data_IF_796305819181
#
_entry.id   IF_796305819181
#
_cell.length_a   1.000
_cell.length_b   1.000
_cell.length_c   1.000
_cell.angle_alpha   90.00
_cell.angle_beta   90.00
_cell.angle_gamma   90.00
#
_symmetry.space_group_name_H-M   'P 1'
#
loop_
_entity.id
_entity.type
_entity.pdbx_description
1 polymer ?
#
# COMPACT_ATOMS: atom_id res chain seq x y z
N UNK A 1 -14.13 -6.80 49.19
CA UNK A 1 -12.34 -7.09 49.22
C UNK A 1 -12.50 -7.22 47.43
N UNK A 2 -12.90 -6.50 46.16
CA UNK A 2 -12.51 -6.42 44.96
C UNK A 2 -10.93 -7.33 44.69
N UNK A 3 -10.90 -7.80 44.39
CA UNK A 3 -9.33 -8.59 43.99
C UNK A 3 -8.70 -8.10 43.08
N UNK A 4 -7.48 -7.50 43.23
CA UNK A 4 -6.96 -6.32 41.96
C UNK A 4 -6.44 -7.42 41.36
N UNK A 5 -6.45 -8.74 40.73
CA UNK A 5 -6.06 -9.69 39.76
C UNK A 5 -7.51 -9.96 38.65
N UNK A 6 -7.90 -9.51 38.62
CA UNK A 6 -9.18 -9.65 37.46
C UNK A 6 -8.66 -9.02 36.29
N UNK A 7 -7.34 -8.35 35.55
CA UNK A 7 -7.16 -8.33 34.61
C UNK A 7 -7.13 -8.79 33.41
N UNK A 8 -8.88 -8.71 32.32
CA UNK A 8 -9.26 -9.15 31.55
C UNK A 8 -8.66 -8.46 30.16
N UNK A 9 -7.75 -9.11 29.80
CA UNK A 9 -7.42 -7.91 28.52
C UNK A 9 -7.94 -9.07 27.51
N UNK A 10 -8.27 -7.95 26.08
CA UNK A 10 -8.36 -8.22 24.63
C UNK A 10 -7.43 -7.87 23.68
N UNK A 11 -7.01 -9.12 23.10
CA UNK A 11 -5.91 -8.87 22.04
C UNK A 11 -6.63 -9.03 20.70
N UNK A 12 -6.72 -8.10 19.76
CA UNK A 12 -7.05 -8.21 18.38
C UNK A 12 -6.32 -7.79 17.69
N UNK A 13 -6.21 -8.54 16.34
CA UNK A 13 -5.02 -8.11 15.26
C UNK A 13 -6.09 -8.30 14.14
N UNK A 14 -5.77 -6.83 12.94
CA UNK A 14 -6.59 -6.67 12.15
C UNK A 14 -5.12 -7.03 10.76
N UNK A 15 -5.74 -7.39 9.98
CA UNK A 15 -4.49 -7.44 8.61
C UNK A 15 -5.27 -7.25 7.50
N UNK A 16 -5.30 -6.00 6.52
CA UNK A 16 -5.79 -5.98 5.61
C UNK A 16 -4.91 -5.42 4.60
N UNK A 17 -5.07 -6.12 3.22
CA UNK A 17 -4.03 -6.13 1.89
C UNK A 17 -5.23 -6.17 0.98
N UNK A 18 -4.40 -5.29 0.02
CA UNK A 18 -4.90 -5.38 -1.41
C UNK A 18 -4.30 -5.86 -2.89
N UNK A 19 -4.40 -6.82 -3.18
CA UNK A 19 -3.80 -7.19 -4.54
C UNK A 19 -4.51 -7.02 -5.84
N UNK A 20 -3.38 -6.44 -6.31
CA UNK A 20 -3.46 -5.86 -7.48
C UNK A 20 -3.50 -6.53 -8.70
N UNK A 21 -4.15 -7.09 -9.82
CA UNK A 21 -4.26 -8.19 -10.87
C UNK A 21 -4.74 -7.18 -12.25
N UNK A 22 -3.88 -6.97 -12.97
CA UNK A 22 -3.78 -6.53 -14.43
C UNK A 22 -2.92 -6.45 -15.28
N UNK A 23 -3.08 -5.59 -16.52
CA UNK A 23 -2.34 -5.61 -17.42
C UNK A 23 -1.92 -4.12 -17.63
N UNK A 24 -0.44 -3.72 -18.12
CA UNK A 24 -0.27 -2.78 -18.10
C UNK A 24 0.31 -2.24 -19.58
N UNK A 25 0.28 -1.11 -19.89
CA UNK A 25 0.73 -0.05 -21.05
C UNK A 25 1.74 0.76 -20.53
N UNK A 26 2.68 1.23 -21.60
CA UNK A 26 3.41 2.62 -21.29
C UNK A 26 4.79 2.74 -22.17
N UNK A 27 5.03 3.95 -21.89
CA UNK A 27 6.66 4.53 -22.74
C UNK A 27 7.35 4.79 -22.32
N UNK A 28 8.39 4.41 -22.49
CA UNK A 28 9.81 5.11 -21.94
C UNK A 28 10.77 5.71 -22.81
N UNK A 29 11.19 6.75 -22.75
CA UNK A 29 12.28 7.49 -23.41
C UNK A 29 13.30 8.13 -22.91
N UNK A 30 14.74 8.29 -23.60
CA UNK A 30 15.98 8.88 -22.56
C UNK A 30 16.03 10.01 -23.69
N UNK A 31 16.59 11.02 -23.68
CA UNK A 31 17.58 12.42 -23.78
C UNK A 31 18.19 12.16 -23.69
N UNK A 32 19.68 12.41 -24.47
CA UNK A 32 21.17 13.10 -23.93
C UNK A 32 21.13 14.05 -24.88
N UNK A 33 22.01 14.99 -24.20
CA UNK A 33 22.75 16.70 -24.56
C UNK A 33 23.80 16.68 -23.85
N UNK A 34 25.41 16.27 -24.64
CA UNK A 34 26.61 16.23 -24.28
C UNK A 34 26.91 15.49 -22.74
N UNK A 35 27.00 15.72 -21.35
CA UNK A 35 27.03 15.61 -20.92
C UNK A 35 25.59 14.60 -19.19
N UNK A 36 24.93 15.44 -19.95
CA UNK A 36 23.59 15.50 -19.36
C UNK A 36 22.37 14.07 -20.18
N UNK A 37 21.73 13.47 -19.10
CA UNK A 37 20.64 13.00 -19.88
C UNK A 37 19.23 13.24 -18.81
N UNK A 38 18.63 12.79 -19.61
CA UNK A 38 17.18 12.91 -18.92
C UNK A 38 16.08 12.03 -19.33
N UNK A 39 15.64 11.06 -18.89
CA UNK A 39 15.12 9.64 -19.00
C UNK A 39 13.42 9.99 -18.19
N UNK A 40 12.61 9.01 -18.87
CA UNK A 40 11.10 8.88 -17.95
C UNK A 40 10.31 7.81 -18.44
N UNK A 41 9.37 7.16 -18.31
CA UNK A 41 8.50 6.29 -18.24
C UNK A 41 7.30 6.95 -17.77
N UNK A 42 6.43 6.64 -18.44
CA UNK A 42 4.81 6.75 -17.75
C UNK A 42 4.17 5.31 -18.38
N UNK A 43 3.35 4.94 -17.51
CA UNK A 43 2.57 3.36 -17.75
C UNK A 43 1.40 3.64 -16.83
N UNK A 44 0.31 2.99 -17.60
CA UNK A 44 -1.14 2.65 -16.77
C UNK A 44 -1.49 1.74 -16.71
N UNK A 45 -1.87 0.83 -15.65
CA UNK A 45 -2.29 -0.02 -15.70
C UNK A 45 -3.50 -0.64 -15.64
N UNK A 46 -4.30 -1.30 -15.78
CA UNK A 46 -5.45 -1.07 -15.49
C UNK A 46 -6.24 -2.90 -15.40
N UNK A 47 -7.06 -2.95 -14.03
CA UNK A 47 -7.11 -4.18 -13.37
C UNK A 47 -8.21 -4.57 -12.51
N UNK A 48 -8.01 -5.51 -11.58
CA UNK A 48 -8.78 -5.58 -10.68
C UNK A 48 -8.22 -5.77 -9.04
N UNK A 49 -8.45 -4.26 -8.23
CA UNK A 49 -8.40 -4.93 -6.81
C UNK A 49 -9.01 -5.81 -5.72
N UNK A 50 -7.87 -6.98 -5.69
CA UNK A 50 -9.17 -7.94 -4.67
C UNK A 50 -8.20 -7.23 -2.94
N UNK A 51 -9.21 -6.77 -2.53
CA UNK A 51 -8.78 -7.02 -0.93
C UNK A 51 -9.04 -7.95 0.02
N UNK A 52 -8.15 -8.31 0.89
CA UNK A 52 -8.34 -9.71 1.66
C UNK A 52 -8.33 -9.00 2.94
N UNK A 53 -8.41 -9.25 4.00
CA UNK A 53 -9.06 -8.73 5.52
C UNK A 53 -9.11 -9.65 6.06
N UNK A 54 -8.14 -10.28 7.01
CA UNK A 54 -8.12 -11.21 8.43
C UNK A 54 -7.82 -10.67 9.46
N UNK A 55 -8.86 -11.04 10.36
CA UNK A 55 -9.14 -10.55 11.84
C UNK A 55 -8.97 -11.66 12.73
N UNK A 56 -7.85 -11.16 14.14
CA UNK A 56 -7.77 -12.52 14.79
C UNK A 56 -8.17 -11.25 16.11
N UNK A 57 -8.33 -11.99 16.97
CA UNK A 57 -8.68 -12.01 19.05
C UNK A 57 -8.56 -12.67 19.39
N UNK A 58 -8.46 -12.31 20.56
CA UNK A 58 -8.18 -13.44 21.90
C UNK A 58 -9.26 -12.60 23.21
N UNK A 59 -10.11 -13.03 24.02
CA UNK A 59 -10.13 -12.53 25.33
C UNK A 59 -9.52 -13.10 26.50
N UNK A 60 -9.25 -13.00 27.04
CA UNK A 60 -8.38 -13.81 28.34
C UNK A 60 -9.18 -12.78 30.04
N UNK A 61 -10.07 -13.77 30.27
CA UNK A 61 -10.66 -13.53 31.62
C UNK A 61 -10.88 -13.78 32.51
N UNK A 62 -11.05 -13.65 33.75
CA UNK A 62 -10.53 -13.93 35.04
C UNK A 62 -11.08 -15.44 35.42
N UNK A 63 -11.79 -16.58 34.76
CA UNK A 63 -12.39 -17.11 34.29
C UNK A 63 -12.45 -18.40 33.62
N UNK A 64 -11.31 -18.61 33.05
CA UNK A 64 -10.60 -18.88 31.68
C UNK A 64 -10.80 -18.22 30.59
N UNK A 65 -9.87 -19.02 29.69
CA UNK A 65 -10.21 -18.42 28.26
C UNK A 65 -10.61 -19.14 27.01
N UNK A 66 -11.81 -17.70 26.79
CA UNK A 66 -12.47 -17.97 25.63
C UNK A 66 -12.02 -17.82 24.47
N UNK A 67 -11.40 -18.96 23.93
CA UNK A 67 -10.66 -18.86 22.31
C UNK A 67 -12.28 -18.62 21.21
N UNK A 68 -12.33 -17.64 20.94
CA UNK A 68 -13.72 -17.27 20.03
C UNK A 68 -14.64 -16.08 20.06
N UNK A 69 -14.37 -15.29 20.98
CA UNK A 69 -15.20 -14.20 21.10
C UNK A 69 -14.70 -12.77 20.36
N UNK A 70 -15.19 -13.07 18.86
CA UNK A 70 -15.37 -11.79 17.90
C UNK A 70 -16.58 -10.86 17.97
N UNK A 71 -16.82 -10.91 19.18
CA UNK A 71 -18.03 -10.36 19.22
C UNK A 71 -17.94 -8.94 19.46
N UNK A 72 -16.99 -7.87 18.99
CA UNK A 72 -16.94 -6.53 18.43
C UNK A 72 -16.34 -6.82 17.05
N UNK A 73 -15.18 -7.74 16.12
CA UNK A 73 -14.99 -8.37 15.18
C UNK A 73 -15.78 -8.31 13.90
N UNK A 74 -16.92 -9.24 14.71
CA UNK A 74 -17.96 -9.86 13.42
C UNK A 74 -19.54 -8.73 13.33
N UNK A 75 -18.32 -7.28 13.31
CA UNK A 75 -18.83 -6.11 12.48
C UNK A 75 -18.23 -5.66 11.48
N UNK A 76 -16.94 -6.44 11.25
CA UNK A 76 -15.78 -6.42 9.79
C UNK A 76 -16.91 -5.93 8.72
N UNK A 77 -17.05 -5.07 8.26
CA UNK A 77 -18.17 -5.25 6.93
C UNK A 77 -17.45 -6.28 5.62
N UNK A 78 -18.21 -7.23 5.05
CA UNK A 78 -17.29 -8.20 4.08
C UNK A 78 -16.68 -7.36 3.10
N UNK A 79 -15.49 -7.82 3.05
CA UNK A 79 -14.30 -6.87 2.56
C UNK A 79 -15.14 -7.04 0.81
N UNK A 80 -15.48 -5.80 0.05
CA UNK A 80 -15.94 -6.12 -1.41
C UNK A 80 -15.24 -6.38 -1.96
N UNK A 81 -15.73 -7.37 -2.90
CA UNK A 81 -15.50 -8.29 -3.87
C UNK A 81 -14.56 -7.30 -4.64
N UNK A 82 -13.91 -7.82 -5.79
CA UNK A 82 -12.93 -7.63 -7.11
C UNK A 82 -13.53 -6.22 -7.30
N UNK A 83 -12.59 -5.20 -7.49
CA UNK A 83 -12.65 -3.83 -8.30
C UNK A 83 -11.79 -3.20 -9.11
N UNK A 84 -12.32 -2.78 -9.74
CA UNK A 84 -11.53 -1.88 -11.50
C UNK A 84 -10.84 -1.42 -10.78
N UNK A 85 -9.77 -1.03 -11.05
CA UNK A 85 -8.68 -0.02 -10.13
C UNK A 85 -7.90 0.45 -11.39
N UNK A 86 -7.70 1.85 -11.64
CA UNK A 86 -5.97 2.28 -12.21
C UNK A 86 -5.39 2.47 -11.69
N UNK A 87 -4.09 2.02 -12.28
CA UNK A 87 -2.22 2.11 -11.64
C UNK A 87 -1.66 2.88 -12.59
N UNK A 88 -2.24 4.50 -12.50
CA UNK A 88 -0.85 5.46 -13.07
C UNK A 88 0.39 5.57 -12.26
N UNK A 89 1.44 5.09 -13.24
CA UNK A 89 2.81 5.44 -12.60
C UNK A 89 3.56 6.23 -13.65
N UNK A 90 4.57 7.21 -13.15
CA UNK A 90 5.74 8.45 -13.40
C UNK A 90 6.82 7.75 -13.07
N UNK A 91 7.74 7.95 -14.21
CA UNK A 91 9.44 7.79 -13.21
C UNK A 91 10.13 9.17 -14.24
N UNK A 92 10.23 10.04 -13.55
CA UNK A 92 11.89 11.10 -14.32
C UNK A 92 12.77 11.02 -13.53
N UNK A 93 14.26 10.88 -14.73
CA UNK A 93 15.20 11.07 -13.69
C UNK A 93 16.23 12.06 -14.38
N UNK A 94 16.61 12.71 -13.92
CA UNK A 94 18.00 13.24 -14.47
C UNK A 94 18.96 13.20 -14.38
N UNK A 95 20.06 12.70 -14.99
CA UNK A 95 21.46 13.44 -14.56
C UNK A 95 22.50 13.29 -15.52
N UNK A 96 24.07 13.51 -14.62
CA UNK A 96 25.05 14.11 -15.75
C UNK A 96 26.18 13.22 -15.48
N UNK A 97 26.56 12.77 -16.63
CA UNK A 97 28.42 12.14 -16.30
C UNK A 97 28.98 13.05 -16.07
N UNK A 98 30.21 12.27 -14.73
CA UNK A 98 30.96 13.58 -14.90
C UNK A 98 32.29 13.06 -15.20
N UNK A 99 32.56 12.15 -15.33
CA UNK A 99 34.16 10.99 -16.35
C UNK A 99 33.19 9.90 -16.71
N UNK A 100 33.88 9.66 -17.89
CA UNK A 100 33.64 8.49 -18.61
C UNK A 100 33.48 7.10 -17.67
N UNK A 101 33.59 6.76 -16.35
CA UNK A 101 33.16 6.31 -15.54
C UNK A 101 32.46 6.10 -14.08
N UNK A 102 31.98 7.48 -14.43
CA UNK A 102 31.38 8.14 -13.39
C UNK A 102 29.90 8.89 -13.81
N UNK A 103 28.92 8.24 -13.14
CA UNK A 103 27.50 9.66 -13.09
C UNK A 103 26.92 9.61 -12.47
N UNK A 104 26.13 10.57 -11.84
CA UNK A 104 25.21 11.18 -11.17
C UNK A 104 23.43 11.36 -11.43
N UNK A 105 22.38 11.07 -10.55
CA UNK A 105 21.07 10.91 -11.63
C UNK A 105 20.95 11.47 -9.93
N UNK A 106 19.14 11.79 -10.18
CA UNK A 106 18.23 11.99 -9.62
C UNK A 106 17.14 12.03 -10.38
N UNK A 107 16.12 11.43 -9.85
CA UNK A 107 15.20 10.87 -10.02
C UNK A 107 13.74 11.04 -9.04
N UNK A 108 12.46 11.34 -9.91
CA UNK A 108 11.32 11.34 -9.29
C UNK A 108 10.05 10.41 -9.38
N UNK A 109 9.53 9.72 -8.89
CA UNK A 109 8.79 8.76 -9.34
C UNK A 109 7.38 9.14 -8.30
N UNK A 110 6.28 8.70 -9.28
CA UNK A 110 4.81 9.21 -8.52
C UNK A 110 4.08 7.67 -8.91
N UNK A 111 3.25 7.41 -7.83
CA UNK A 111 2.48 6.41 -8.32
C UNK A 111 0.79 6.47 -7.98
N UNK A 112 0.16 6.26 -8.37
CA UNK A 112 -1.25 6.13 -8.03
C UNK A 112 -1.75 5.07 -8.11
N UNK A 113 -3.28 4.55 -7.14
CA UNK A 113 -3.87 3.42 -7.28
C UNK A 113 -5.27 3.70 -6.60
N UNK A 114 -5.99 3.72 -7.45
CA UNK A 114 -7.48 4.02 -6.85
C UNK A 114 -8.26 2.77 -6.51
N UNK A 115 -9.36 3.12 -5.70
CA UNK A 115 -10.22 2.24 -4.94
C UNK A 115 -9.06 0.96 -4.34
N UNK A 116 -8.47 1.54 -3.38
CA UNK A 116 -8.00 0.94 -2.32
C UNK A 116 -8.78 0.75 -0.99
N UNK A 117 -9.30 -0.54 -0.03
CA UNK A 117 -9.47 -0.39 1.07
C UNK A 117 -8.32 -0.44 2.17
N UNK A 118 -8.78 0.11 2.85
CA UNK A 118 -7.89 1.09 4.38
C UNK A 118 -8.50 0.21 5.29
N UNK A 119 -7.84 -0.20 6.42
CA UNK A 119 -8.10 -0.55 7.82
C UNK A 119 -9.17 -0.10 8.18
N UNK A 120 -9.12 1.39 8.12
CA UNK A 120 -10.01 2.55 8.64
C UNK A 120 -11.25 2.52 8.19
N UNK A 121 -11.62 2.14 7.22
CA UNK A 121 -12.33 1.68 6.11
C UNK A 121 -13.37 0.28 6.80
N UNK A 122 -12.56 -0.74 7.03
CA UNK A 122 -13.16 -1.47 7.57
C UNK A 122 -13.98 -1.57 8.87
N UNK A 123 -13.03 -0.94 9.68
CA UNK A 123 -13.11 -0.83 10.95
C UNK A 123 -14.28 0.27 11.38
N UNK A 124 -15.01 0.43 10.41
CA UNK A 124 -16.20 1.87 10.33
C UNK A 124 -17.40 1.12 10.86
N UNK A 125 -18.20 2.22 11.70
CA UNK A 125 -19.38 1.58 12.34
C UNK A 125 -20.30 0.73 11.30
N UNK A 126 -20.86 -0.40 11.10
CA UNK A 126 -21.74 -1.46 10.98
C UNK A 126 -22.82 0.13 10.59
N UNK A 127 -23.09 0.16 8.87
CA UNK A 127 -23.92 1.16 8.13
C UNK A 127 -23.21 2.07 7.22
N UNK A 128 -22.52 2.37 7.32
CA UNK A 128 -21.41 3.21 7.10
C UNK A 128 -20.89 2.20 5.66
N UNK A 129 -21.03 2.44 4.22
CA UNK A 129 -20.72 1.54 3.42
C UNK A 129 -19.20 1.24 3.51
N UNK A 130 -18.80 -0.02 2.96
CA UNK A 130 -17.04 0.46 2.74
C UNK A 130 -17.00 1.55 1.54
N UNK A 131 -16.19 2.38 2.19
CA UNK A 131 -15.89 3.35 1.24
C UNK A 131 -14.48 3.21 0.72
N UNK A 132 -14.12 3.07 -0.15
CA UNK A 132 -12.89 3.18 -1.12
C UNK A 132 -12.29 4.51 -1.48
N UNK A 133 -11.08 4.43 -0.65
CA UNK A 133 -9.96 5.70 -0.93
C UNK A 133 -9.35 5.74 -1.98
N UNK A 134 -8.26 6.51 -2.36
CA UNK A 134 -7.40 6.71 -3.00
C UNK A 134 -6.21 6.39 -2.46
N UNK A 135 -5.23 5.72 -3.58
CA UNK A 135 -3.60 5.76 -2.59
C UNK A 135 -2.74 6.45 -3.48
N UNK A 136 -1.87 6.95 -2.66
CA UNK A 136 -0.62 7.66 -3.88
C UNK A 136 0.44 7.34 -3.18
N UNK A 137 1.61 7.25 -4.39
CA UNK A 137 2.91 7.15 -3.55
C UNK A 137 3.97 8.49 -4.56
N UNK A 138 4.99 8.79 -3.52
CA UNK A 138 5.76 9.92 -4.24
C UNK A 138 6.92 9.79 -3.66
N UNK A 139 8.22 9.07 -4.77
CA UNK A 139 9.73 9.07 -3.92
C UNK A 139 10.42 9.80 -5.09
N UNK A 140 11.88 10.85 -4.09
CA UNK A 140 12.67 11.24 -4.34
C UNK A 140 13.97 10.22 -4.50
N UNK A 141 14.66 9.86 -5.39
CA UNK A 141 15.87 9.22 -5.36
C UNK A 141 16.80 10.02 -5.66
N UNK A 142 18.41 9.45 -5.43
CA UNK A 142 19.69 9.99 -5.95
C UNK A 142 20.80 9.06 -5.81
N UNK A 143 21.39 9.09 -6.94
CA UNK A 143 22.44 7.96 -6.71
C UNK A 143 23.95 8.69 -7.77
N UNK A 144 25.13 7.59 -7.33
CA UNK A 144 25.81 7.73 -8.47
C UNK A 144 25.90 6.23 -9.07
N UNK A 145 25.71 6.13 -9.98
CA UNK A 145 26.56 4.96 -11.08
C UNK A 145 27.75 4.93 -11.34
N UNK A 146 29.48 3.84 -10.90
CA UNK A 146 29.85 3.80 -11.56
C UNK A 146 30.64 2.41 -12.16
N UNK A 147 31.03 3.05 -13.26
CA UNK A 147 31.38 1.54 -14.17
C UNK A 147 33.01 1.50 -14.22
N UNK A 148 33.61 -0.04 -14.02
CA UNK A 148 34.71 -0.40 -14.52
C UNK A 148 34.85 -0.98 -15.44
#
# INVERSE_FOLDING_TARGET
MPDPDSDAYTHNRVLASNAFHGGQVGLAGEWRADAWYVGGAAKVAFGAVVPHVCASGAFVGAQGSASGGYSRLSRLADPPGSQFAVLPTVNVAVGRQLTDHARLFAGYSFQYLSRVTRLGDVLAPAGTGTTFTDFWVQAVNFGMELRY
#
